data_IF_010532578620
#
_entry.id   IF_010532578620
#
_cell.length_a   1.000
_cell.length_b   1.000
_cell.length_c   1.000
_cell.angle_alpha   90.00
_cell.angle_beta   90.00
_cell.angle_gamma   90.00
#
_symmetry.space_group_name_H-M   'P 1'
#
loop_
_entity.id
_entity.type
_entity.pdbx_description
1 polymer ?
#
# COMPACT_ATOMS: atom_id res chain seq x y z
N UNK A 1 0.02 20.90 2.93
CA UNK A 1 0.35 19.91 3.52
C UNK A 1 1.27 19.26 2.34
N UNK A 2 2.88 18.80 2.54
CA UNK A 2 3.84 18.63 1.16
C UNK A 2 4.12 17.16 1.77
N UNK A 3 3.36 15.87 1.63
CA UNK A 3 3.77 14.44 1.98
C UNK A 3 5.43 14.17 0.73
N UNK A 4 6.23 13.43 1.49
CA UNK A 4 8.15 13.56 0.93
C UNK A 4 7.81 11.77 0.24
N UNK A 5 8.23 11.39 -0.53
CA UNK A 5 8.52 10.10 -0.79
C UNK A 5 7.12 9.20 -1.17
N UNK A 6 6.31 9.73 -1.64
CA UNK A 6 4.65 9.33 -1.62
C UNK A 6 5.09 8.65 -2.93
N UNK A 7 4.68 7.17 -3.09
CA UNK A 7 4.77 6.44 -4.51
C UNK A 7 4.99 4.45 -4.03
N UNK A 8 4.81 3.98 -5.46
CA UNK A 8 5.38 2.52 -5.30
C UNK A 8 7.32 2.24 -6.14
N UNK A 9 7.95 1.37 -5.62
CA UNK A 9 9.28 0.76 -6.39
C UNK A 9 8.84 -0.42 -6.76
N UNK A 10 8.42 -0.74 -8.23
CA UNK A 10 8.17 -1.71 -8.73
C UNK A 10 9.42 -2.61 -8.72
N UNK A 11 10.17 -2.04 -8.19
CA UNK A 11 11.71 -3.36 -8.15
C UNK A 11 12.23 -2.92 -7.01
N UNK A 12 11.27 -3.08 -5.95
CA UNK A 12 11.60 -2.58 -4.43
C UNK A 12 12.51 -3.75 -3.85
N UNK A 13 13.67 -3.54 -3.10
CA UNK A 13 14.64 -4.47 -2.76
C UNK A 13 13.49 -5.69 -1.25
N UNK A 14 12.82 -4.78 -0.83
CA UNK A 14 12.28 -4.83 0.55
C UNK A 14 10.86 -4.23 0.34
N UNK A 15 9.63 -4.80 0.84
CA UNK A 15 8.28 -4.50 1.23
C UNK A 15 8.15 -4.77 2.66
N UNK A 16 7.26 -3.50 3.15
CA UNK A 16 6.78 -4.03 4.29
C UNK A 16 5.42 -3.53 4.39
N UNK A 17 4.37 -4.10 4.58
CA UNK A 17 2.28 -3.66 4.96
C UNK A 17 2.47 -3.65 6.40
N UNK A 18 1.65 -2.89 6.61
CA UNK A 18 0.74 -3.00 8.15
C UNK A 18 -0.16 -2.12 8.05
N UNK A 19 -1.61 -2.86 8.65
CA UNK A 19 -2.65 -2.15 8.66
C UNK A 19 -3.27 -2.37 10.25
N UNK A 20 -4.10 -1.43 11.19
CA UNK A 20 -4.80 -1.38 12.16
C UNK A 20 -5.89 -1.42 11.88
N UNK A 21 -7.03 -2.63 11.68
CA UNK A 21 -8.30 -3.02 11.73
C UNK A 21 -9.21 -1.66 12.57
N UNK A 22 -8.59 -1.51 14.29
CA UNK A 22 -9.64 -0.72 14.62
C UNK A 22 -10.00 0.86 14.05
N UNK A 23 -8.66 1.14 12.94
CA UNK A 23 -8.92 2.82 12.60
C UNK A 23 -8.91 2.19 11.11
N UNK A 24 -8.79 1.39 10.90
CA UNK A 24 -8.73 1.29 8.76
C UNK A 24 -7.31 2.16 8.42
N UNK A 25 -6.09 2.49 9.28
CA UNK A 25 -4.86 2.62 8.68
C UNK A 25 -4.69 1.41 7.80
N UNK A 26 -4.16 2.08 6.51
CA UNK A 26 -3.13 0.47 6.25
C UNK A 26 -1.66 1.68 5.55
N UNK A 27 -0.38 1.18 6.31
CA UNK A 27 0.46 1.70 5.47
C UNK A 27 1.41 0.38 4.67
N UNK A 28 2.21 1.12 3.40
CA UNK A 28 3.35 0.06 2.82
C UNK A 28 4.59 0.66 2.44
N UNK A 29 5.62 0.75 2.71
CA UNK A 29 7.09 1.17 2.77
C UNK A 29 7.36 0.17 1.76
N UNK A 30 8.26 0.61 0.50
CA UNK A 30 8.93 0.40 -0.08
C UNK A 30 10.40 0.78 -0.03
N UNK A 31 11.27 -0.20 0.11
CA UNK A 31 12.98 0.52 0.27
C UNK A 31 13.79 0.00 -1.26
N UNK A 32 14.58 0.75 -1.04
CA UNK A 32 15.95 -0.13 -2.22
C UNK A 32 17.07 0.10 -1.99
N UNK A 33 17.96 -0.79 -1.29
CA UNK A 33 19.09 -0.72 -0.29
C UNK A 33 20.19 -1.49 -1.56
N UNK A 34 20.87 -0.59 -1.52
CA UNK A 34 22.36 -0.55 -2.44
C UNK A 34 23.55 -0.36 -1.13
N UNK A 35 24.39 -1.12 -1.21
CA UNK A 35 25.38 -0.81 -0.55
C UNK A 35 25.34 -1.03 0.79
N UNK A 36 24.28 -1.85 1.47
CA UNK A 36 23.87 -1.84 2.59
C UNK A 36 23.12 -0.68 3.54
N UNK A 37 22.87 0.27 2.57
CA UNK A 37 22.47 1.38 2.67
C UNK A 37 20.54 1.97 1.98
N UNK A 38 19.88 2.17 2.63
CA UNK A 38 18.73 2.72 1.97
C UNK A 38 18.94 3.82 0.82
N UNK A 39 18.75 3.61 -0.31
CA UNK A 39 19.23 4.72 -1.16
C UNK A 39 17.98 5.28 -2.02
N UNK A 40 16.91 4.22 -2.03
CA UNK A 40 15.42 5.46 -2.20
C UNK A 40 14.45 4.44 -1.32
N UNK A 41 13.37 5.02 -1.01
CA UNK A 41 12.06 4.90 -0.10
C UNK A 41 10.92 5.38 -0.04
N UNK A 42 10.48 4.88 -0.92
CA UNK A 42 8.67 5.03 -0.47
C UNK A 42 7.52 4.97 -0.13
N UNK A 43 6.39 5.41 -0.08
CA UNK A 43 5.78 4.75 1.02
C UNK A 43 3.78 4.82 -0.18
N UNK A 44 2.87 4.24 0.56
CA UNK A 44 1.61 4.32 0.13
C UNK A 44 1.07 4.04 1.51
N UNK A 45 0.22 5.17 1.93
CA UNK A 45 -0.65 4.86 2.91
C UNK A 45 -2.28 5.38 2.40
N UNK A 46 -2.95 4.45 3.01
CA UNK A 46 -4.51 5.01 3.34
C UNK A 46 -5.01 4.96 4.45
N UNK A 47 -5.14 6.08 5.18
CA UNK A 47 -5.62 6.70 6.63
C UNK A 47 -5.82 8.09 7.13
N UNK A 48 -5.58 8.32 7.58
CA UNK A 48 -5.95 9.82 8.53
C UNK A 48 -4.68 10.62 7.92
N UNK A 49 -4.71 12.23 7.66
CA UNK A 49 -3.48 12.48 7.87
C UNK A 49 -2.46 13.09 8.27
N UNK A 50 -2.62 12.36 9.39
CA UNK A 50 -1.74 12.02 10.61
C UNK A 50 -1.18 10.74 10.24
N UNK A 51 -1.62 10.02 9.57
CA UNK A 51 -0.53 8.28 8.81
C UNK A 51 0.15 8.88 7.85
N UNK A 52 -0.18 9.86 6.81
CA UNK A 52 0.50 10.66 6.01
C UNK A 52 1.36 11.54 6.25
N UNK A 53 1.37 12.21 7.30
CA UNK A 53 2.49 13.17 7.97
C UNK A 53 3.50 12.12 8.67
N UNK A 54 2.91 11.22 9.70
CA UNK A 54 3.82 9.94 9.57
C UNK A 54 5.03 9.12 8.96
N UNK A 55 4.06 8.85 7.82
CA UNK A 55 4.89 8.20 6.94
C UNK A 55 5.58 8.59 6.17
N UNK A 56 5.04 9.93 6.13
CA UNK A 56 6.29 11.16 5.58
C UNK A 56 7.59 11.02 5.98
N UNK A 57 7.42 11.62 7.45
CA UNK A 57 9.31 11.81 8.39
C UNK A 57 9.20 10.44 8.64
N UNK A 58 9.02 9.23 8.58
CA UNK A 58 9.57 8.28 8.42
C UNK A 58 10.29 7.80 7.63
N UNK A 59 9.85 8.19 5.94
CA UNK A 59 10.29 7.86 4.72
C UNK A 59 11.72 8.97 4.66
N UNK A 60 11.70 10.17 5.11
CA UNK A 60 12.82 10.94 5.17
C UNK A 60 13.77 10.56 6.21
N UNK A 61 13.48 10.46 7.21
CA UNK A 61 14.21 9.73 8.30
C UNK A 61 15.12 8.90 8.23
N UNK A 62 14.92 7.48 7.02
CA UNK A 62 15.24 6.57 6.75
C UNK A 62 16.07 6.58 5.98
N UNK A 63 15.48 7.45 4.34
CA UNK A 63 16.41 7.38 3.68
C UNK A 63 18.23 7.80 3.88
N UNK A 64 18.69 6.95 3.19
CA UNK A 64 20.43 7.43 3.25
C UNK A 64 21.10 6.88 4.06
N UNK A 65 20.13 6.06 5.53
CA UNK A 65 20.62 5.47 6.58
C UNK A 65 21.30 4.03 6.43
N UNK A 66 21.72 3.33 6.97
CA UNK A 66 21.64 2.01 6.92
C UNK A 66 20.94 1.33 7.20
N UNK A 67 20.46 0.00 6.78
CA UNK A 67 19.75 -0.57 7.59
C UNK A 67 19.36 -1.25 8.57
N UNK A 68 21.17 -1.01 9.50
CA UNK A 68 20.67 -1.16 10.88
C UNK A 68 20.57 -0.33 11.22
N UNK A 69 21.04 1.33 11.25
CA UNK A 69 20.16 2.52 11.75
C UNK A 69 18.89 2.56 11.71
N UNK A 70 18.48 2.32 10.53
CA UNK A 70 17.17 2.52 10.00
C UNK A 70 15.85 1.33 11.40
N UNK A 71 16.19 0.47 11.54
CA UNK A 71 16.22 -0.45 12.10
C UNK A 71 15.85 0.06 13.42
N UNK A 72 16.57 1.16 14.21
CA UNK A 72 16.76 1.61 15.53
C UNK A 72 15.76 2.82 15.45
N UNK A 73 14.94 3.16 14.10
CA UNK A 73 13.90 4.14 14.09
C UNK A 73 12.84 3.59 14.48
N UNK A 74 12.91 4.26 16.26
CA UNK A 74 11.49 4.09 16.63
C UNK A 74 10.36 4.99 16.83
N UNK A 75 9.01 5.23 17.43
CA UNK A 75 8.11 5.50 16.96
C UNK A 75 8.14 6.99 18.07
N UNK A 76 9.22 6.72 18.93
CA UNK A 76 9.44 7.79 19.87
C UNK A 76 10.13 9.28 18.92
N UNK A 77 11.23 8.41 17.87
CA UNK A 77 11.73 9.17 17.41
C UNK A 77 11.24 10.05 16.23
N UNK A 78 10.28 9.09 15.64
CA UNK A 78 8.99 9.75 14.35
C UNK A 78 8.26 11.35 15.32
N UNK A 79 7.92 10.92 16.38
CA UNK A 79 6.88 11.80 17.02
C UNK A 79 8.07 12.85 17.18
N UNK A 80 9.04 12.81 17.98
CA UNK A 80 10.01 13.93 18.12
C UNK A 80 10.05 14.97 16.89
N UNK A 81 10.35 14.12 16.14
CA UNK A 81 10.89 15.13 14.27
C UNK A 81 9.49 15.56 14.12
N UNK A 82 8.06 15.06 14.75
CA UNK A 82 7.36 15.87 14.34
C UNK A 82 6.30 17.01 15.42
N UNK A 83 7.35 17.35 15.77
CA UNK A 83 7.41 18.37 17.27
C UNK A 83 6.39 17.60 18.34
N UNK A 84 5.91 16.55 18.62
CA UNK A 84 4.83 16.11 19.51
C UNK A 84 4.07 15.47 18.51
N UNK A 85 3.73 14.35 18.82
CA UNK A 85 2.18 14.48 18.91
C UNK A 85 1.21 13.77 19.62
N UNK A 86 -0.06 14.87 19.94
CA UNK A 86 -0.56 13.97 21.39
C UNK A 86 -1.14 12.83 21.20
N UNK A 87 -0.90 12.73 22.55
CA UNK A 87 -0.88 10.96 23.27
C UNK A 87 -2.33 10.26 22.04
N UNK A 88 -3.04 10.69 22.75
CA UNK A 88 -4.28 10.17 21.44
C UNK A 88 -3.92 9.41 19.96
N UNK A 89 -2.91 9.94 19.62
CA UNK A 89 -2.19 10.13 17.72
C UNK A 89 -1.00 8.95 17.77
N UNK A 90 -0.40 8.86 19.07
CA UNK A 90 0.64 8.05 18.78
C UNK A 90 0.62 6.51 18.69
N UNK A 91 -1.05 6.10 18.10
CA UNK A 91 -0.84 4.96 18.15
C UNK A 91 -0.98 4.93 16.18
N UNK A 92 -0.88 5.76 15.43
CA UNK A 92 -0.57 6.29 13.79
C UNK A 92 0.42 6.36 13.75
N UNK A 93 1.47 7.02 14.67
CA UNK A 93 2.81 7.09 14.57
C UNK A 93 3.52 5.60 15.14
N UNK A 94 3.23 4.99 15.54
CA UNK A 94 3.22 3.50 15.91
C UNK A 94 3.71 2.52 14.11
N UNK A 95 2.53 2.42 14.13
CA UNK A 95 2.04 1.98 12.44
C UNK A 95 3.46 2.20 11.07
N UNK A 96 3.71 3.61 11.07
CA UNK A 96 5.07 3.75 10.28
C UNK A 96 6.20 3.33 10.67
N UNK A 97 6.56 2.98 12.13
CA UNK A 97 8.04 2.68 12.06
C UNK A 97 8.02 1.06 11.68
N UNK A 98 6.69 0.28 12.53
CA UNK A 98 6.44 -0.88 12.29
C UNK A 98 6.46 -1.17 10.80
N UNK A 99 6.02 -0.51 9.58
CA UNK A 99 5.72 -0.45 8.45
C UNK A 99 7.18 -0.84 7.72
N UNK A 100 7.95 0.39 7.81
CA UNK A 100 9.65 0.46 7.90
C UNK A 100 10.14 -0.71 8.42
N UNK A 101 10.29 -1.26 9.61
CA UNK A 101 10.68 -2.32 10.34
C UNK A 101 10.61 -3.62 9.48
N UNK A 102 9.10 -4.43 9.01
CA UNK A 102 8.94 -5.20 8.06
C UNK A 102 9.38 -5.21 6.71
N UNK A 103 9.46 -3.81 5.91
CA UNK A 103 10.24 -3.90 4.68
C UNK A 103 11.55 -4.25 4.97
N UNK A 104 11.98 -3.52 5.67
CA UNK A 104 13.72 -4.22 6.12
C UNK A 104 13.63 -5.95 6.25
N UNK A 105 12.71 -6.36 7.40
CA UNK A 105 12.68 -7.79 7.20
C UNK A 105 12.39 -8.11 6.19
N UNK A 106 11.84 -8.04 5.51
CA UNK A 106 11.25 -8.36 3.94
C UNK A 106 12.65 -8.30 3.25
N UNK A 107 13.11 -7.74 3.01
CA UNK A 107 14.68 -7.20 2.32
C UNK A 107 15.72 -8.67 2.73
N UNK A 108 16.00 -8.74 3.97
CA UNK A 108 17.20 -9.09 4.98
C UNK A 108 16.46 -10.74 4.43
N UNK A 109 14.90 -11.16 4.74
CA UNK A 109 14.80 -12.60 4.08
C UNK A 109 15.13 -12.56 2.82
N UNK A 110 14.87 -12.13 1.67
CA UNK A 110 14.90 -11.67 0.49
C UNK A 110 16.59 -11.87 -0.10
N UNK A 111 17.17 -11.36 0.73
CA UNK A 111 18.83 -11.53 0.87
C UNK A 111 19.06 -13.36 1.45
N UNK A 112 18.90 -13.55 2.44
CA UNK A 112 18.84 -14.74 2.77
C UNK A 112 18.42 -16.18 1.91
N UNK A 113 17.74 -15.93 0.62
CA UNK A 113 17.16 -16.85 -0.11
C UNK A 113 15.92 -17.24 0.47
N UNK A 114 15.17 -16.69 1.63
CA UNK A 114 14.13 -17.59 2.37
C UNK A 114 13.09 -15.94 1.43
N UNK A 115 12.18 -16.80 0.42
CA UNK A 115 11.46 -15.69 -0.43
C UNK A 115 10.47 -14.77 0.19
N UNK A 116 10.49 -13.20 -0.17
CA UNK A 116 10.17 -12.25 0.56
C UNK A 116 8.70 -11.84 0.51
N UNK A 117 8.25 -11.18 1.73
CA UNK A 117 6.61 -10.99 1.33
C UNK A 117 6.73 -9.86 0.27
N UNK A 118 5.94 -10.64 -1.05
CA UNK A 118 5.58 -9.85 -1.74
C UNK A 118 4.51 -8.74 -1.62
N UNK A 119 5.09 -7.34 -1.96
CA UNK A 119 3.79 -6.76 -1.39
C UNK A 119 2.66 -7.23 -1.94
N UNK A 120 1.44 -7.39 -0.91
CA UNK A 120 0.11 -6.82 -1.47
C UNK A 120 -0.03 -5.64 -2.54
N UNK A 121 0.67 -5.75 -3.47
CA UNK A 121 0.01 -5.13 -4.93
C UNK A 121 -1.34 -5.46 -4.62
N UNK A 122 -2.65 -5.20 -4.12
CA UNK A 122 -3.77 -4.98 -4.91
C UNK A 122 -3.81 -5.75 -6.34
N UNK A 123 -3.83 -7.06 -6.86
CA UNK A 123 -4.07 -6.83 -7.93
C UNK A 123 -5.05 -6.04 -8.28
N UNK A 124 -4.92 -4.62 -9.17
CA UNK A 124 -5.95 -4.14 -10.04
C UNK A 124 -7.51 -4.52 -9.72
N UNK A 125 -7.92 -4.08 -9.45
CA UNK A 125 -8.95 -4.97 -8.90
C UNK A 125 -9.90 -5.77 -10.03
N UNK A 126 -9.41 -7.30 -9.59
CA UNK A 126 -10.02 -7.90 -10.13
C UNK A 126 -11.51 -8.00 -10.25
N UNK A 127 -12.06 -7.66 -11.46
CA UNK A 127 -13.37 -7.83 -11.75
C UNK A 127 -13.84 -8.79 -11.07
N UNK A 128 -15.01 -9.06 -9.83
CA UNK A 128 -15.06 -10.18 -9.33
C UNK A 128 -15.95 -10.90 -10.30
N UNK A 129 -15.59 -12.30 -10.77
CA UNK A 129 -16.38 -12.52 -11.43
C UNK A 129 -17.91 -13.44 -10.96
N UNK A 130 -18.68 -12.17 -11.45
CA UNK A 130 -20.11 -12.50 -11.71
C UNK A 130 -20.69 -11.26 -12.61
N UNK A 131 -19.91 -11.56 -13.71
CA UNK A 131 -20.24 -10.49 -14.82
C UNK A 131 -21.44 -10.62 -15.47
N UNK A 132 -22.22 -11.39 -15.33
CA UNK A 132 -23.71 -12.03 -16.28
C UNK A 132 -24.86 -11.02 -15.76
N UNK A 133 -25.22 -10.22 -16.76
CA UNK A 133 -26.59 -9.30 -17.15
C UNK A 133 -27.54 -10.32 -17.61
N UNK A 134 -28.66 -9.81 -17.51
CA UNK A 134 -29.79 -10.35 -17.47
C UNK A 134 -30.21 -9.76 -18.50
N UNK A 135 -30.69 -10.24 -19.97
CA UNK A 135 -31.40 -9.88 -21.03
C UNK A 135 -32.47 -9.56 -20.45
N UNK A 136 -32.89 -8.29 -20.82
CA UNK A 136 -34.54 -7.83 -20.50
C UNK A 136 -35.81 -8.22 -21.84
N UNK A 137 -35.16 -8.89 -22.60
CA UNK A 137 -36.19 -8.89 -23.68
C UNK A 137 -36.61 -10.45 -23.57
N UNK A 138 -35.32 -11.55 -22.95
CA UNK A 138 -35.57 -13.00 -23.20
C UNK A 138 -35.18 -13.53 -22.09
N UNK A 139 -34.53 -12.78 -21.18
CA UNK A 139 -34.46 -13.74 -19.58
C UNK A 139 -33.46 -14.51 -19.93
N UNK A 140 -32.72 -14.20 -20.61
CA UNK A 140 -30.90 -14.96 -21.02
C UNK A 140 -29.93 -14.45 -20.01
N UNK A 141 -29.17 -14.84 -19.60
CA UNK A 141 -27.70 -14.20 -19.14
C UNK A 141 -26.87 -14.37 -20.47
N UNK A 142 -25.97 -12.56 -20.09
CA UNK A 142 -25.21 -12.44 -21.16
C UNK A 142 -24.20 -12.10 -20.32
N UNK A 143 -22.91 -11.80 -21.18
CA UNK A 143 -22.07 -11.29 -20.55
C UNK A 143 -22.45 -9.60 -20.49
N UNK A 144 -21.67 -9.11 -19.64
CA UNK A 144 -21.90 -7.61 -20.03
C UNK A 144 -21.72 -6.63 -20.58
N UNK A 145 -20.60 -7.62 -21.39
CA UNK A 145 -19.69 -6.53 -22.32
C UNK A 145 -20.18 -6.54 -23.57
N UNK A 146 -21.36 -7.15 -23.96
CA UNK A 146 -21.62 -7.43 -25.45
C UNK A 146 -22.22 -6.39 -25.82
N UNK A 147 -22.76 -6.13 -27.45
CA UNK A 147 -23.64 -4.63 -27.38
C UNK A 147 -25.10 -5.04 -27.88
N UNK A 148 -24.94 -6.39 -28.23
CA UNK A 148 -26.24 -7.34 -28.49
C UNK A 148 -26.38 -8.98 -27.65
N UNK A 149 -27.53 -9.41 -27.07
CA UNK A 149 -27.75 -10.70 -26.64
C UNK A 149 -27.09 -11.77 -27.98
N UNK A 150 -26.37 -12.53 -27.43
CA UNK A 150 -26.41 -13.71 -28.33
C UNK A 150 -27.57 -14.55 -28.67
N UNK A 151 -28.29 -14.53 -27.52
CA UNK A 151 -29.81 -15.44 -27.99
C UNK A 151 -31.03 -14.73 -28.86
N UNK A 152 -31.09 -13.55 -28.51
CA UNK A 152 -32.14 -12.75 -29.24
C UNK A 152 -31.82 -12.03 -30.50
N UNK A 153 -30.57 -11.58 -30.63
CA UNK A 153 -30.34 -10.03 -30.96
C UNK A 153 -30.67 -9.01 -30.89
N UNK A 154 -31.01 -9.06 -29.48
CA UNK A 154 -31.61 -7.44 -29.49
C UNK A 154 -30.49 -6.70 -29.23
N UNK A 155 -30.39 -5.56 -29.35
CA UNK A 155 -29.02 -4.53 -28.66
C UNK A 155 -29.35 -4.02 -26.88
N UNK A 156 -28.11 -4.06 -26.27
CA UNK A 156 -28.20 -3.94 -25.20
C UNK A 156 -27.78 -2.69 -24.79
N UNK A 157 -28.23 -1.34 -24.35
CA UNK A 157 -28.10 -0.02 -24.46
C UNK A 157 -27.04 -0.13 -22.94
N UNK A 158 -25.87 -0.07 -23.23
CA UNK A 158 -24.68 0.52 -22.05
C UNK A 158 -24.85 1.71 -21.93
N UNK A 159 -25.70 2.28 -21.13
CA UNK A 159 -25.72 4.24 -20.79
C UNK A 159 -26.78 4.57 -19.92
N UNK A 160 -26.57 4.94 -18.99
CA UNK A 160 -27.18 5.70 -17.87
C UNK A 160 -27.39 4.90 -16.15
N UNK A 161 -26.40 4.71 -15.00
CA UNK A 161 -25.64 6.72 -14.96
C UNK A 161 -24.91 6.13 -13.86
#
# INVERSE_FOLDING_TARGET
MNPRNVGVIEDADGVGEVGNPACGDVMTFYIKVKENRIEDVKFQTFGCGAAIAVSSMVSELAKGKTVEEALKITNKDVAEALEGLPTQKLHCSNLGADALHKAIEDYLARKNGRGGLQPAVTPAPKESEDDNCHCPYCDVENPREVPFCQACGCALDSEAE
#
